data_IF_790294764952
#
_entry.id   IF_790294764952
#
_cell.length_a   1.000
_cell.length_b   1.000
_cell.length_c   1.000
_cell.angle_alpha   90.00
_cell.angle_beta   90.00
_cell.angle_gamma   90.00
#
_symmetry.space_group_name_H-M   'P 1'
#
loop_
_entity.id
_entity.type
_entity.pdbx_description
1 polymer ?
#
# COMPACT_ATOMS: atom_id res chain seq x y z
N UNK A 1 -12.84 11.59 4.27
CA UNK A 1 -12.07 11.63 2.75
C UNK A 1 -13.52 11.41 1.43
N UNK A 2 -13.77 12.86 1.10
CA UNK A 2 -14.90 13.18 0.00
C UNK A 2 -14.52 12.85 -1.51
N UNK A 3 -13.31 11.21 -1.34
CA UNK A 3 -12.99 10.65 -2.32
C UNK A 3 -12.69 9.50 -1.97
N UNK A 4 -12.93 8.93 -3.37
CA UNK A 4 -12.44 6.96 -3.64
C UNK A 4 -11.69 7.00 -3.83
N UNK A 5 -10.98 5.62 -3.41
CA UNK A 5 -9.91 5.01 -3.74
C UNK A 5 -9.72 3.57 -3.90
N UNK A 6 -9.68 2.60 -5.01
CA UNK A 6 -9.54 1.29 -5.18
C UNK A 6 -8.13 0.93 -5.82
N UNK A 7 -8.10 -0.22 -5.49
CA UNK A 7 -6.14 -0.87 -5.84
C UNK A 7 -6.31 -2.72 -5.94
N UNK A 8 -5.39 -2.54 -7.06
CA UNK A 8 -5.36 -4.01 -7.36
C UNK A 8 -4.13 -4.21 -7.36
N UNK A 9 -3.50 -5.26 -6.35
CA UNK A 9 -2.27 -5.50 -6.37
C UNK A 9 -1.97 -7.11 -7.32
N UNK A 10 -0.53 -6.98 -7.84
CA UNK A 10 -0.05 -8.60 -8.04
C UNK A 10 0.97 -8.74 -7.84
N UNK A 11 1.15 -10.15 -7.05
CA UNK A 11 1.94 -10.66 -5.90
C UNK A 11 2.42 -12.17 -6.75
N UNK A 12 4.17 -11.96 -6.46
CA UNK A 12 3.95 -13.62 -5.99
C UNK A 12 4.48 -14.27 -4.48
N UNK A 13 4.54 -15.13 -4.10
CA UNK A 13 4.53 -15.68 -2.99
C UNK A 13 5.92 -16.89 -3.35
N UNK A 14 7.09 -16.90 -3.14
CA UNK A 14 8.66 -17.69 -3.08
C UNK A 14 8.93 -18.02 -1.47
N UNK A 15 8.74 -19.00 -1.15
CA UNK A 15 9.27 -19.38 0.29
C UNK A 15 9.15 -18.34 1.47
N UNK A 16 7.22 -18.02 1.43
CA UNK A 16 6.80 -17.52 2.32
C UNK A 16 6.94 -15.62 2.31
N UNK A 17 8.02 -15.53 1.24
CA UNK A 17 8.51 -14.50 0.35
C UNK A 17 7.53 -13.67 0.05
N UNK A 18 6.76 -12.33 0.02
CA UNK A 18 5.66 -11.54 -1.18
C UNK A 18 6.82 -10.66 -1.66
N UNK A 19 6.28 -11.15 -2.72
CA UNK A 19 6.69 -9.84 -3.99
C UNK A 19 5.65 -9.22 -4.55
N UNK A 20 5.51 -7.58 -4.16
CA UNK A 20 4.40 -6.87 -5.38
C UNK A 20 5.37 -6.53 -6.57
N UNK A 21 4.59 -7.51 -7.98
CA UNK A 21 4.74 -6.59 -8.97
C UNK A 21 4.22 -5.07 -9.55
N UNK A 22 2.93 -5.33 -9.38
CA UNK A 22 1.90 -3.90 -9.81
C UNK A 22 1.43 -3.89 -8.99
N UNK A 23 0.83 -2.46 -8.89
CA UNK A 23 -0.22 -1.86 -7.94
C UNK A 23 -0.85 -0.84 -9.25
N UNK A 24 -2.71 -1.08 -8.88
CA UNK A 24 -3.18 -0.67 -10.19
C UNK A 24 -4.00 0.46 -9.37
N UNK A 25 -4.07 1.59 -9.44
CA UNK A 25 -5.44 2.63 -9.07
C UNK A 25 -5.67 3.50 -9.44
N UNK A 26 -7.53 2.99 -8.96
CA UNK A 26 -8.07 4.02 -9.22
C UNK A 26 -8.82 5.14 -8.49
N UNK A 27 -8.14 6.26 -8.46
CA UNK A 27 -8.80 7.63 -7.71
C UNK A 27 -10.17 8.14 -8.41
N UNK A 28 -10.95 9.18 -7.53
CA UNK A 28 -12.14 10.03 -7.55
C UNK A 28 -11.89 10.84 -6.48
N UNK A 29 -11.13 12.04 -6.79
CA UNK A 29 -11.35 13.11 -5.92
C UNK A 29 -12.01 14.04 -6.16
N UNK A 30 -13.07 14.02 -6.92
CA UNK A 30 -13.81 15.21 -7.50
C UNK A 30 -13.19 16.01 -8.44
N UNK A 31 -13.52 17.07 -8.63
CA UNK A 31 -12.96 18.05 -9.69
C UNK A 31 -11.47 18.55 -9.37
N UNK A 32 -10.45 18.84 -9.92
CA UNK A 32 -9.18 18.58 -10.21
C UNK A 32 -8.47 19.62 -10.75
N UNK A 33 -7.00 19.90 -10.22
CA UNK A 33 -6.38 21.31 -11.27
C UNK A 33 -5.28 20.23 -12.14
N UNK A 34 -4.40 19.63 -11.15
CA UNK A 34 -3.30 19.11 -11.40
C UNK A 34 -3.00 17.32 -11.23
N UNK A 35 -3.43 17.04 -12.68
CA UNK A 35 -3.44 15.37 -12.93
C UNK A 35 -1.87 14.39 -13.02
N UNK A 36 -1.31 15.20 -12.93
CA UNK A 36 0.44 14.72 -12.89
C UNK A 36 0.61 14.96 -10.75
N UNK A 37 0.02 15.66 -9.84
CA UNK A 37 -0.10 15.83 -8.47
C UNK A 37 -0.60 14.66 -8.25
N UNK A 38 -2.18 14.69 -8.78
CA UNK A 38 -2.95 13.12 -8.27
C UNK A 38 -2.15 11.92 -8.28
N UNK A 39 -1.64 11.75 -10.03
CA UNK A 39 -0.88 10.71 -9.92
C UNK A 39 0.94 10.28 -9.19
N UNK A 40 1.22 11.68 -8.61
CA UNK A 40 2.32 11.32 -7.71
C UNK A 40 2.00 10.78 -6.06
N UNK A 41 0.66 11.62 -5.67
CA UNK A 41 0.14 11.65 -4.57
C UNK A 41 -0.39 10.15 -4.33
N UNK A 42 -1.14 9.40 -5.36
CA UNK A 42 -1.57 8.23 -5.09
C UNK A 42 -0.72 7.22 -5.08
N UNK A 43 0.58 7.48 -6.43
CA UNK A 43 2.10 6.67 -6.29
C UNK A 43 2.38 6.79 -5.20
N UNK A 44 2.60 7.68 -4.54
CA UNK A 44 3.33 7.94 -2.97
C UNK A 44 2.62 7.29 -2.12
N UNK A 45 1.54 7.61 -2.03
CA UNK A 45 0.55 6.89 -1.13
C UNK A 45 0.37 5.26 -1.36
N UNK A 46 0.50 4.98 -2.37
CA UNK A 46 0.67 3.45 -2.44
C UNK A 46 1.73 2.79 -1.96
N UNK A 47 3.09 3.11 -2.39
CA UNK A 47 4.28 2.90 -1.63
C UNK A 47 4.62 3.15 0.08
N UNK A 48 4.21 4.66 0.38
CA UNK A 48 3.65 4.02 1.32
C UNK A 48 3.02 2.84 2.25
N UNK A 49 1.50 2.53 1.91
CA UNK A 49 0.90 1.81 2.50
C UNK A 49 1.76 0.24 2.48
N UNK A 50 2.01 0.13 1.31
CA UNK A 50 3.02 -1.04 0.71
C UNK A 50 4.12 -1.43 1.56
N UNK A 51 4.59 -0.53 1.97
CA UNK A 51 5.99 -0.11 2.94
C UNK A 51 5.71 -0.56 4.11
N UNK A 52 4.03 -0.44 4.72
CA UNK A 52 3.71 -0.47 6.04
C UNK A 52 2.68 -1.98 5.59
N UNK A 53 2.77 -2.86 5.16
CA UNK A 53 1.65 -3.84 4.58
C UNK A 53 3.43 -5.09 4.56
N UNK A 54 4.52 -4.60 3.95
CA UNK A 54 5.55 -5.74 4.18
C UNK A 54 6.40 -5.16 5.19
N UNK A 55 7.21 -4.42 5.66
CA UNK A 55 7.93 -4.16 6.44
C UNK A 55 8.07 -3.68 7.95
N UNK A 56 7.06 -2.33 8.20
CA UNK A 56 7.17 -1.50 9.28
C UNK A 56 5.87 -2.05 10.30
N UNK A 57 7.13 -2.72 11.27
CA UNK A 57 6.54 -2.85 12.62
C UNK A 57 6.73 -2.13 13.46
N UNK A 58 5.94 -1.51 15.00
CA UNK A 58 6.73 -0.91 15.91
C UNK A 58 6.68 -2.13 16.94
N UNK A 59 7.82 -2.36 17.70
CA UNK A 59 7.94 -2.99 19.14
C UNK A 59 7.95 -2.85 19.94
N UNK A 60 7.57 -2.58 21.27
CA UNK A 60 7.96 -2.11 22.38
C UNK A 60 9.04 -3.26 23.55
N UNK A 61 9.81 -2.89 24.15
CA UNK A 61 10.27 -3.43 25.28
C UNK A 61 11.11 -2.67 26.67
N UNK A 62 10.42 -3.06 27.48
CA UNK A 62 11.04 -2.31 28.51
C UNK A 62 10.27 -0.72 28.45
N UNK A 63 9.09 -0.69 27.80
CA UNK A 63 8.41 0.78 27.54
C UNK A 63 9.25 1.56 26.56
N UNK A 64 10.10 1.22 26.02
CA UNK A 64 11.28 1.68 24.73
C UNK A 64 10.74 1.11 23.43
N UNK A 65 10.28 1.73 22.48
CA UNK A 65 10.46 1.47 21.04
C UNK A 65 12.09 0.98 21.01
N UNK A 66 11.88 0.08 20.02
CA UNK A 66 13.04 -1.25 19.91
C UNK A 66 13.34 -0.60 18.25
N UNK A 67 12.78 0.07 17.09
CA UNK A 67 13.28 0.58 15.97
C UNK A 67 13.45 1.59 16.13
N UNK A 68 14.20 2.37 15.65
CA UNK A 68 14.94 3.77 15.60
C UNK A 68 15.33 4.29 14.95
N UNK A 69 15.61 3.58 13.43
CA UNK A 69 15.51 4.18 12.17
C UNK A 69 15.72 3.16 11.19
N UNK A 70 15.41 3.60 9.85
CA UNK A 70 14.95 2.92 8.39
C UNK A 70 15.82 1.46 8.71
N UNK A 71 17.10 0.90 9.26
CA UNK A 71 17.52 -0.01 9.00
C UNK A 71 16.93 -1.26 10.14
N UNK A 72 15.95 -0.78 10.85
CA UNK A 72 15.00 -1.51 11.62
C UNK A 72 13.51 -1.52 11.64
N UNK A 73 13.61 0.00 11.13
CA UNK A 73 11.99 0.21 10.57
C UNK A 73 12.08 0.44 8.75
N UNK A 74 11.98 -0.86 8.07
CA UNK A 74 12.17 -0.70 6.64
C UNK A 74 11.08 0.33 5.64
N UNK A 75 11.71 0.83 4.48
CA UNK A 75 10.43 1.21 3.85
C UNK A 75 11.05 0.02 2.28
N UNK A 76 9.61 0.34 1.66
CA UNK A 76 10.60 -0.38 0.18
C UNK A 76 11.78 0.87 0.05
N UNK A 77 12.59 -0.32 -0.93
CA UNK A 77 13.76 0.54 -1.87
C UNK A 77 13.24 0.27 -3.16
N UNK A 78 14.09 1.32 -3.60
CA UNK A 78 13.77 1.48 -5.23
C UNK A 78 13.62 -0.03 -6.48
N UNK A 79 14.06 -0.84 -5.97
CA UNK A 79 14.47 -2.03 -6.45
C UNK A 79 13.00 -3.24 -6.73
N UNK A 80 12.38 -2.08 -4.83
CA UNK A 80 11.08 -3.37 -4.33
C UNK A 80 10.32 -2.78 -4.89
N UNK A 81 10.14 -1.42 -5.36
CA UNK A 81 9.11 -0.76 -6.04
C UNK A 81 8.17 -1.64 -7.31
N UNK A 82 6.96 -1.65 -7.09
CA UNK A 82 6.16 -2.29 -8.00
C UNK A 82 6.10 -1.32 -9.05
N UNK A 83 5.45 -1.34 -10.48
CA UNK A 83 5.29 -1.10 -11.44
C UNK A 83 3.51 -0.14 -10.63
N UNK A 84 3.78 1.19 -10.75
CA UNK A 84 1.91 1.48 -10.29
C UNK A 84 1.39 2.20 -11.65
N UNK A 85 0.08 2.11 -11.62
CA UNK A 85 -0.81 3.29 -12.90
C UNK A 85 -1.62 3.60 -12.01
N UNK A 86 -1.79 4.78 -12.13
CA UNK A 86 -2.74 5.37 -11.32
C UNK A 86 -4.04 5.70 -12.64
N UNK A 87 -5.14 5.83 -12.39
CA UNK A 87 -6.16 6.01 -13.22
C UNK A 87 -7.19 6.88 -12.46
N UNK A 88 -7.27 8.29 -13.10
CA UNK A 88 -8.04 9.33 -12.64
C UNK A 88 -9.59 9.32 -12.79
N UNK A 89 -10.39 9.16 -11.79
CA UNK A 89 -12.09 8.98 -12.52
C UNK A 89 -12.08 10.33 -13.21
N UNK A 90 -12.79 10.64 -13.93
CA UNK A 90 -13.43 11.84 -14.01
C UNK A 90 -14.84 12.01 -13.29
N UNK A 91 -14.99 12.85 -12.33
CA UNK A 91 -16.35 13.18 -11.51
C UNK A 91 -15.80 15.07 -11.52
N UNK A 92 -17.09 15.19 -11.88
CA UNK A 92 -18.02 16.98 -11.67
C UNK A 92 -18.14 17.28 -9.93
N UNK A 93 -18.27 15.86 -9.23
CA UNK A 93 -18.24 16.46 -7.98
C UNK A 93 -17.48 17.21 -7.25
N UNK A 94 -17.54 17.86 -5.75
CA UNK A 94 -17.06 18.69 -5.19
C UNK A 94 -15.35 18.45 -4.63
N UNK A 95 -14.23 19.07 -5.37
CA UNK A 95 -13.07 19.18 -4.75
C UNK A 95 -12.40 18.31 -3.52
N UNK A 96 -12.17 16.76 -3.40
CA UNK A 96 -12.28 15.98 -2.55
C UNK A 96 -10.51 16.50 -2.12
N UNK A 97 -9.60 15.56 -0.70
CA UNK A 97 -8.54 15.63 -0.71
C UNK A 97 -7.89 14.38 -1.49
N UNK A 98 -6.79 14.50 -1.72
CA UNK A 98 -5.39 13.61 -2.68
C UNK A 98 -4.45 12.78 -1.29
N UNK A 99 -4.22 13.82 -0.31
CA UNK A 99 -2.71 13.16 0.00
C UNK A 99 -2.99 12.30 1.15
N UNK A 100 -3.83 11.54 1.14
CA UNK A 100 -4.20 10.18 2.10
C UNK A 100 -5.00 9.12 0.74
N UNK A 101 -5.31 9.16 0.04
CA UNK A 101 -6.40 8.21 -0.44
C UNK A 101 -6.07 7.40 -0.92
N UNK A 102 -4.01 7.28 -1.41
CA UNK A 102 -3.55 6.49 -1.66
C UNK A 102 -2.55 5.37 -1.25
N UNK A 103 -3.11 5.98 0.34
CA UNK A 103 -2.41 4.79 1.53
C UNK A 103 -3.05 3.41 1.64
N UNK A 104 -4.60 3.67 2.10
CA UNK A 104 -5.61 3.03 2.87
C UNK A 104 -6.31 1.15 2.25
N UNK A 105 -5.83 1.44 0.81
CA UNK A 105 -6.04 0.74 0.06
C UNK A 105 -5.06 -0.95 -0.18
N UNK A 106 -3.79 -0.24 0.13
CA UNK A 106 -2.72 -0.88 -0.29
C UNK A 106 -2.90 -2.07 0.18
N UNK A 107 -2.40 -1.99 1.85
CA UNK A 107 -2.57 -3.15 2.37
C UNK A 107 -3.12 -4.28 1.92
N UNK A 108 -5.26 -3.83 1.87
CA UNK A 108 -6.03 -5.05 2.04
C UNK A 108 -5.88 -5.36 0.32
N UNK A 109 -5.46 -4.45 -0.92
CA UNK A 109 -4.79 -5.15 -1.76
C UNK A 109 -4.28 -6.06 -2.09
N UNK A 110 -2.98 -5.84 -0.98
CA UNK A 110 -1.65 -7.02 -0.94
C UNK A 110 -2.19 -8.25 -0.45
N UNK A 111 -2.92 -7.76 0.86
CA UNK A 111 -3.08 -9.26 1.43
C UNK A 111 -4.60 -10.01 0.73
N UNK A 112 -5.18 -9.32 0.03
CA UNK A 112 -6.23 -10.26 -1.35
C UNK A 112 -5.35 -10.87 -2.15
N UNK A 113 -4.65 -10.19 -2.66
CA UNK A 113 -3.71 -10.62 -3.82
C UNK A 113 -2.92 -12.05 -2.92
N UNK A 114 -2.16 -12.05 -1.85
CA UNK A 114 -1.89 -12.94 -1.03
C UNK A 114 -2.54 -14.41 -0.78
N UNK A 115 -3.63 -13.96 -0.06
CA UNK A 115 -4.55 -14.70 -0.21
C UNK A 115 -5.04 -15.42 -1.72
N UNK A 116 -5.16 -15.05 -2.65
CA UNK A 116 -5.14 -15.26 -3.85
C UNK A 116 -4.36 -16.50 -4.80
N UNK A 117 -2.88 -16.17 -4.39
CA UNK A 117 -1.96 -16.90 -4.70
C UNK A 117 -1.69 -17.89 -3.85
N UNK A 118 -2.07 -17.83 -2.48
CA UNK A 118 -1.42 -19.11 -1.63
C UNK A 118 -2.90 -19.50 -0.93
N UNK A 119 -4.08 -18.94 -1.07
CA UNK A 119 -5.33 -19.75 0.03
C UNK A 119 -4.99 -18.88 1.26
N UNK A 120 -4.24 -18.75 1.69
CA UNK A 120 -3.55 -18.49 3.19
C UNK A 120 -4.04 -16.73 3.79
N UNK A 121 -5.28 -16.54 4.61
CA UNK A 121 -5.55 -15.37 4.98
C UNK A 121 -4.91 -14.72 5.85
N UNK A 122 -3.83 -13.86 5.41
CA UNK A 122 -3.48 -13.06 6.80
C UNK A 122 -3.97 -11.50 6.89
N UNK A 123 -4.62 -11.38 8.25
CA UNK A 123 -5.20 -10.64 9.07
C UNK A 123 -4.13 -9.51 10.23
N UNK A 124 -2.91 -9.89 9.99
CA UNK A 124 -2.00 -8.89 11.04
C UNK A 124 -1.20 -8.31 9.86
N UNK A 125 -0.86 -7.56 10.43
CA UNK A 125 0.50 -6.74 9.54
C UNK A 125 1.74 -6.78 10.56
N UNK A 126 3.23 -6.43 9.74
CA UNK A 126 3.10 -6.78 8.75
C UNK A 126 2.78 -8.08 8.15
N UNK A 127 2.71 -8.65 6.96
CA UNK A 127 2.22 -9.78 6.24
C UNK A 127 3.26 -10.78 6.17
N UNK A 128 3.06 -11.70 7.41
CA UNK A 128 3.99 -13.18 7.32
C UNK A 128 3.41 -14.04 7.46
N UNK A 129 3.80 -14.95 6.11
CA UNK A 129 2.84 -15.92 6.31
C UNK A 129 3.37 -17.34 6.62
N UNK A 130 4.78 -17.08 7.56
CA UNK A 130 5.00 -17.95 8.59
C UNK A 130 3.72 -17.91 9.76
N UNK A 131 3.20 -17.13 9.89
CA UNK A 131 2.15 -16.57 10.72
C UNK A 131 0.77 -16.62 10.29
N UNK A 132 0.32 -17.36 9.01
CA UNK A 132 -0.84 -17.31 8.86
C UNK A 132 -1.64 -18.70 9.29
N UNK A 133 -2.45 -18.49 10.16
CA UNK A 133 -3.31 -19.43 10.81
C UNK A 133 -4.61 -19.76 9.58
#
# INVERSE_FOLDING_TARGET
FESFSAQVAEVSVNDGKVQVHRMVCAIDCGRYVNPGIIAAQTEGGAIFGASAALFQELTFENGRLRQTNFHSFPMLRMNECPDIETHIVESSEKSGGIGEPGVPCAAPAIANAVFAATGKRVRRLPIRLSEAV
#
